data_IF_411415380281
#
_entry.id   IF_411415380281
#
_cell.length_a   1.000
_cell.length_b   1.000
_cell.length_c   1.000
_cell.angle_alpha   90.00
_cell.angle_beta   90.00
_cell.angle_gamma   90.00
#
_symmetry.space_group_name_H-M   'P 1'
#
loop_
_entity.id
_entity.type
_entity.pdbx_description
1 polymer ?
#
# COMPACT_ATOMS: atom_id res chain seq x y z
N UNK A 1 29.81 -2.62 4.14
CA UNK A 1 28.59 -2.91 4.70
C UNK A 1 28.35 -3.76 4.51
N UNK A 2 27.43 -4.20 5.42
CA UNK A 2 26.84 -5.65 6.11
C UNK A 2 25.53 -5.15 5.77
N UNK A 3 24.60 -6.14 5.11
CA UNK A 3 23.14 -6.05 5.22
C UNK A 3 22.46 -7.14 6.14
N UNK A 4 22.01 -7.05 7.13
CA UNK A 4 21.91 -8.11 7.90
C UNK A 4 19.76 -8.45 7.54
N UNK A 5 19.29 -8.93 7.26
CA UNK A 5 18.17 -9.46 6.94
C UNK A 5 17.17 -9.53 8.54
N UNK A 6 17.31 -9.78 9.50
CA UNK A 6 16.48 -9.81 10.57
C UNK A 6 17.43 -9.75 11.89
N UNK A 7 17.02 -9.03 13.40
CA UNK A 7 17.44 -8.92 14.26
C UNK A 7 17.94 -9.89 14.72
N UNK A 8 18.04 -11.59 14.38
CA UNK A 8 18.71 -12.38 15.33
C UNK A 8 20.08 -12.45 14.36
N UNK A 9 19.96 -12.58 13.70
CA UNK A 9 21.61 -12.44 12.61
C UNK A 9 22.26 -11.02 12.97
N UNK A 10 21.47 -10.17 13.55
CA UNK A 10 22.50 -8.96 13.86
C UNK A 10 23.68 -8.86 14.97
N UNK A 11 23.08 -9.90 15.90
CA UNK A 11 24.25 -10.45 17.25
C UNK A 11 25.67 -10.66 16.63
N UNK A 12 25.53 -11.97 16.16
CA UNK A 12 26.42 -12.50 15.23
C UNK A 12 27.34 -11.95 14.32
N UNK A 13 26.85 -11.05 13.47
CA UNK A 13 27.36 -10.26 12.38
C UNK A 13 28.11 -9.24 13.80
N UNK A 14 27.87 -8.46 14.51
CA UNK A 14 27.75 -7.46 15.25
C UNK A 14 29.42 -8.15 15.78
N UNK A 15 29.59 -9.39 16.44
CA UNK A 15 30.71 -10.23 16.98
C UNK A 15 31.31 -10.20 16.31
N UNK A 16 30.65 -10.97 14.43
CA UNK A 16 32.10 -11.40 13.86
C UNK A 16 33.10 -9.94 13.54
N UNK A 17 32.05 -8.81 13.95
CA UNK A 17 32.89 -7.51 13.30
C UNK A 17 33.91 -7.04 14.82
N UNK A 18 33.37 -6.97 15.48
CA UNK A 18 33.79 -6.42 16.57
C UNK A 18 35.20 -7.58 17.27
N UNK A 19 35.48 -8.74 16.75
CA UNK A 19 36.52 -9.74 17.23
C UNK A 19 37.67 -9.34 16.32
N UNK A 20 38.47 -8.85 16.51
CA UNK A 20 39.55 -8.58 15.88
C UNK A 20 40.70 -10.11 15.03
N UNK A 21 40.48 -11.06 15.38
CA UNK A 21 40.51 -12.27 14.94
C UNK A 21 40.07 -12.26 13.93
N UNK A 22 38.41 -12.39 13.61
CA UNK A 22 37.27 -12.75 13.11
C UNK A 22 36.92 -11.73 11.73
N UNK A 23 37.32 -10.61 11.96
CA UNK A 23 36.68 -9.34 11.35
C UNK A 23 37.69 -9.39 10.22
N UNK A 24 38.86 -9.64 9.64
CA UNK A 24 39.25 -9.33 8.27
C UNK A 24 38.98 -10.69 7.50
N UNK A 25 38.40 -11.65 7.87
CA UNK A 25 37.91 -12.82 7.03
C UNK A 25 36.44 -12.82 7.09
N UNK A 26 35.96 -12.49 8.05
CA UNK A 26 34.39 -12.06 8.04
C UNK A 26 33.80 -10.90 6.41
N UNK A 27 34.93 -9.54 6.81
CA UNK A 27 34.84 -8.95 5.86
C UNK A 27 34.78 -9.13 4.65
N UNK A 28 36.32 -9.53 4.52
CA UNK A 28 36.61 -10.24 2.84
C UNK A 28 35.66 -11.21 2.33
N UNK A 29 34.83 -11.91 2.82
CA UNK A 29 33.75 -12.92 2.83
C UNK A 29 32.64 -12.24 2.75
N UNK A 30 32.26 -11.02 3.19
CA UNK A 30 31.40 -10.43 2.64
C UNK A 30 31.49 -9.50 1.35
N UNK A 31 32.62 -8.98 1.27
CA UNK A 31 33.07 -8.51 0.32
C UNK A 31 32.51 -9.30 -1.14
N UNK A 32 33.31 -10.41 -1.10
CA UNK A 32 33.40 -11.74 -1.68
C UNK A 32 31.70 -11.99 -2.31
N UNK A 33 30.62 -12.26 -1.01
CA UNK A 33 29.19 -12.18 -1.25
C UNK A 33 28.58 -11.11 -2.54
N UNK A 34 28.99 -9.57 -1.89
CA UNK A 34 28.53 -8.73 -2.30
C UNK A 34 28.80 -8.81 -4.03
N UNK A 35 30.26 -8.70 -4.29
CA UNK A 35 30.47 -9.10 -5.58
C UNK A 35 29.78 -10.26 -6.34
N UNK A 36 29.56 -10.97 -5.63
CA UNK A 36 28.72 -12.19 -6.33
C UNK A 36 26.97 -12.07 -6.67
N UNK A 37 26.68 -11.12 -5.53
CA UNK A 37 25.46 -10.73 -5.48
C UNK A 37 24.78 -9.97 -6.77
N UNK A 38 26.01 -8.42 -7.00
CA UNK A 38 26.08 -8.24 -7.62
C UNK A 38 26.07 -8.64 -9.37
N UNK A 39 27.17 -9.35 -9.54
CA UNK A 39 27.19 -10.17 -10.50
C UNK A 39 26.26 -10.92 -11.12
N UNK A 40 25.20 -11.58 -10.17
CA UNK A 40 23.63 -12.61 -10.30
C UNK A 40 23.03 -11.13 -11.00
N UNK A 41 23.37 -10.31 -10.15
CA UNK A 41 21.68 -9.45 -10.32
C UNK A 41 21.96 -8.73 -11.67
N UNK A 42 22.79 -8.17 -12.12
CA UNK A 42 23.11 -8.04 -13.88
C UNK A 42 22.95 -9.14 -14.80
N UNK A 43 23.48 -10.35 -14.05
CA UNK A 43 22.32 -11.36 -14.98
C UNK A 43 21.14 -11.65 -15.27
N UNK A 44 20.17 -11.20 -14.21
CA UNK A 44 19.11 -11.19 -13.82
C UNK A 44 18.45 -10.67 -14.71
N UNK A 45 19.30 -8.84 -15.13
CA UNK A 45 18.54 -7.33 -15.46
C UNK A 45 17.85 -7.61 -17.00
N UNK A 46 17.99 -9.33 -17.51
CA UNK A 46 17.97 -9.61 -18.86
C UNK A 46 16.17 -9.46 -18.98
N UNK A 47 15.23 -9.01 -18.51
CA UNK A 47 13.51 -8.65 -18.97
C UNK A 47 14.00 -8.26 -20.21
N UNK A 48 12.72 -8.97 -20.52
CA UNK A 48 12.77 -8.30 -22.21
C UNK A 48 11.56 -6.82 -21.99
N UNK A 49 11.85 -6.11 -21.82
CA UNK A 49 10.92 -5.18 -21.97
C UNK A 49 10.61 -4.29 -23.30
N UNK A 50 9.69 -4.04 -23.35
CA UNK A 50 8.87 -3.65 -25.04
C UNK A 50 9.31 -1.57 -24.75
N UNK A 51 9.25 -1.41 -25.83
CA UNK A 51 9.15 0.24 -25.93
C UNK A 51 7.53 0.52 -24.89
N UNK A 52 7.39 1.95 -24.62
CA UNK A 52 6.75 2.55 -24.11
C UNK A 52 5.07 2.30 -25.09
N UNK A 53 5.79 2.89 -25.67
CA UNK A 53 4.17 3.08 -27.19
C UNK A 53 3.68 1.75 -27.44
N UNK A 54 4.60 0.61 -27.79
CA UNK A 54 4.12 -1.18 -28.27
C UNK A 54 3.32 -1.30 -26.67
N UNK A 55 3.70 -1.12 -25.43
CA UNK A 55 3.43 -1.32 -24.23
C UNK A 55 1.63 -0.68 -23.68
N UNK A 56 1.28 0.00 -24.33
CA UNK A 56 0.24 1.69 -25.06
C UNK A 56 -0.94 0.76 -25.84
N UNK A 57 -0.19 0.12 -27.06
CA UNK A 57 -0.93 -0.29 -27.94
C UNK A 57 -1.53 -1.80 -27.78
N UNK A 58 -0.80 -2.53 -26.81
CA UNK A 58 -1.56 -3.54 -25.95
C UNK A 58 -1.77 -3.57 -24.67
N UNK A 59 -2.81 -2.08 -24.27
CA UNK A 59 -3.10 -2.21 -22.63
C UNK A 59 -4.19 -2.87 -22.71
N UNK A 60 -4.79 -3.12 -21.58
CA UNK A 60 -5.97 -3.66 -21.07
C UNK A 60 -7.07 -2.82 -21.60
N UNK A 61 -7.81 -3.44 -21.96
CA UNK A 61 -9.27 -3.04 -22.41
C UNK A 61 -10.45 -3.60 -22.22
N UNK A 62 -11.98 -3.14 -21.63
CA UNK A 62 -12.89 -4.36 -22.29
C UNK A 62 -14.30 -3.02 -23.07
N UNK A 63 -15.40 -3.94 -23.24
CA UNK A 63 -16.38 -3.18 -24.20
C UNK A 63 -16.93 -2.08 -23.45
N UNK A 64 -16.37 -0.80 -23.21
CA UNK A 64 -16.99 -0.04 -22.87
C UNK A 64 -18.39 0.62 -22.50
N UNK A 65 -18.75 0.18 -24.10
CA UNK A 65 -20.60 0.29 -24.19
C UNK A 65 -21.51 -0.72 -23.35
N UNK A 66 -20.80 -1.92 -22.75
CA UNK A 66 -21.54 -3.22 -22.03
C UNK A 66 -20.87 -2.99 -20.33
N UNK A 67 -19.66 -2.61 -20.36
CA UNK A 67 -18.99 -2.62 -19.19
C UNK A 67 -19.96 -1.76 -17.76
N UNK A 68 -20.12 -2.64 -16.75
CA UNK A 68 -20.69 -1.85 -15.46
C UNK A 68 -19.63 -1.09 -14.91
N UNK A 69 -20.96 0.18 -14.79
CA UNK A 69 -20.11 1.25 -13.90
C UNK A 69 -21.17 1.37 -13.12
N UNK A 70 -20.94 1.45 -12.06
CA UNK A 70 -22.29 1.78 -10.65
C UNK A 70 -21.46 3.39 -10.11
N UNK A 71 -22.71 3.80 -10.02
CA UNK A 71 -22.31 5.54 -9.69
C UNK A 71 -22.42 5.26 -8.09
N UNK A 72 -21.90 5.85 -7.41
CA UNK A 72 -21.58 6.30 -5.47
C UNK A 72 -22.54 7.06 -5.66
N UNK A 73 -23.52 6.67 -4.13
CA UNK A 73 -24.55 7.54 -3.90
C UNK A 73 -24.17 8.86 -3.39
N UNK A 74 -23.17 9.61 -3.26
CA UNK A 74 -22.35 10.34 -3.16
C UNK A 74 -21.07 10.82 -3.89
N UNK A 75 -20.81 12.41 -3.85
CA UNK A 75 -19.67 12.96 -4.78
C UNK A 75 -18.67 13.67 -3.96
N UNK A 76 -17.65 13.57 -3.85
CA UNK A 76 -17.06 14.67 -2.98
C UNK A 76 -16.52 14.03 -1.28
N UNK A 77 -15.51 14.56 -0.69
CA UNK A 77 -15.32 13.86 0.64
C UNK A 77 -16.91 13.57 1.77
N UNK A 78 -16.33 12.23 2.67
CA UNK A 78 -17.15 11.97 3.63
C UNK A 78 -15.84 12.19 5.09
N UNK A 79 -16.06 12.81 6.05
CA UNK A 79 -14.26 12.95 7.08
C UNK A 79 -15.82 11.70 8.15
N UNK A 80 -14.68 10.66 8.51
CA UNK A 80 -14.87 10.28 9.94
C UNK A 80 -13.89 10.61 10.80
N UNK A 81 -14.42 11.41 11.65
CA UNK A 81 -13.42 12.95 12.43
C UNK A 81 -12.91 11.29 13.64
N UNK A 82 -14.03 10.25 14.18
CA UNK A 82 -13.37 9.38 15.39
C UNK A 82 -14.69 7.95 14.65
N UNK A 83 -13.79 7.04 14.25
CA UNK A 83 -14.29 5.93 14.08
C UNK A 83 -14.25 4.53 15.47
N UNK A 84 -15.10 4.34 16.41
CA UNK A 84 -15.15 3.32 17.42
C UNK A 84 -13.97 2.06 17.03
N UNK A 85 -13.03 2.28 18.19
CA UNK A 85 -12.04 0.98 17.32
C UNK A 85 -12.47 -0.39 17.81
N UNK A 86 -13.51 -0.46 18.28
CA UNK A 86 -14.39 -1.57 18.54
C UNK A 86 -15.11 -2.42 17.42
N UNK A 87 -15.06 -0.91 16.63
CA UNK A 87 -15.87 -1.82 14.82
C UNK A 87 -14.72 -1.96 14.22
N UNK A 88 -13.76 -1.87 14.34
CA UNK A 88 -12.36 -1.94 13.80
C UNK A 88 -11.64 -3.66 13.73
N UNK A 89 -11.80 -4.01 15.25
CA UNK A 89 -11.22 -5.29 15.75
C UNK A 89 -11.79 -6.39 15.24
N UNK A 90 -13.17 -6.39 14.49
CA UNK A 90 -13.38 -7.48 13.51
C UNK A 90 -12.35 -8.11 12.62
N UNK A 91 -11.77 -6.64 11.52
CA UNK A 91 -11.47 -6.89 10.46
C UNK A 91 -9.71 -7.03 10.59
N UNK A 92 -9.33 -6.95 11.84
CA UNK A 92 -8.14 -7.65 12.07
C UNK A 92 -7.52 -8.78 11.17
N UNK A 93 -6.68 -8.40 10.54
CA UNK A 93 -5.53 -9.85 9.83
C UNK A 93 -4.64 -9.94 11.21
N UNK A 94 -4.67 -10.70 11.83
CA UNK A 94 -3.51 -11.22 12.94
C UNK A 94 -2.33 -11.65 12.09
N UNK A 95 -2.54 -12.81 11.07
CA UNK A 95 -1.12 -12.90 10.31
C UNK A 95 0.07 -11.84 10.39
N UNK A 96 -0.32 -10.81 9.69
CA UNK A 96 1.23 -9.73 10.00
C UNK A 96 1.29 -9.62 11.34
N UNK A 97 0.73 -9.58 12.11
CA UNK A 97 1.00 -9.59 13.68
C UNK A 97 1.76 -10.34 13.91
N UNK A 98 1.92 -11.55 13.71
CA UNK A 98 2.62 -12.78 13.90
C UNK A 98 4.07 -12.67 13.41
N UNK A 99 3.89 -11.82 11.91
CA UNK A 99 5.60 -11.82 11.10
C UNK A 99 5.96 -11.22 12.07
N UNK A 100 5.14 -9.63 12.43
CA UNK A 100 5.96 -8.91 12.72
C UNK A 100 6.83 -9.02 14.29
N UNK A 101 6.66 -10.33 14.98
CA UNK A 101 7.49 -10.75 15.74
C UNK A 101 8.04 -12.24 16.15
N UNK A 102 8.35 -12.22 14.72
CA UNK A 102 9.33 -13.46 13.86
C UNK A 102 8.64 -14.70 14.11
N UNK A 103 7.34 -14.84 13.82
CA UNK A 103 6.40 -16.48 14.64
C UNK A 103 6.05 -16.24 13.00
N UNK A 104 6.53 -17.08 12.10
CA UNK A 104 6.25 -17.52 10.95
C UNK A 104 4.40 -18.90 11.03
N UNK A 105 3.75 -18.00 10.37
CA UNK A 105 2.29 -19.51 10.15
C UNK A 105 1.05 -18.04 9.66
N UNK A 106 0.17 -19.04 9.39
CA UNK A 106 -0.99 -17.92 9.00
C UNK A 106 -2.09 -18.12 10.39
N UNK A 107 -3.03 -17.06 10.70
CA UNK A 107 -3.50 -16.91 11.95
C UNK A 107 -5.22 -17.32 11.54
N UNK A 108 -5.89 -18.78 11.90
CA UNK A 108 -5.51 -19.31 13.08
C UNK A 108 -4.59 -20.14 13.61
N UNK A 109 -3.95 -21.48 12.10
CA UNK A 109 -3.46 -22.19 12.32
C UNK A 109 -1.96 -22.14 12.63
N UNK A 110 -1.53 -21.10 12.95
CA UNK A 110 -0.32 -20.88 13.69
C UNK A 110 -0.38 -21.26 15.12
N UNK A 111 -1.54 -21.51 15.84
CA UNK A 111 -1.85 -21.89 16.85
C UNK A 111 -1.43 -23.21 16.97
N UNK A 112 -1.79 -24.22 15.95
CA UNK A 112 -1.44 -25.64 16.28
C UNK A 112 -0.25 -26.18 15.31
N UNK A 113 0.75 -25.08 15.23
CA UNK A 113 2.41 -25.31 14.96
C UNK A 113 3.01 -26.28 16.54
N UNK A 114 3.63 -27.40 16.06
CA UNK A 114 4.45 -27.98 17.09
C UNK A 114 5.26 -27.12 17.70
N UNK A 115 6.33 -25.96 17.08
CA UNK A 115 6.96 -25.82 17.75
C UNK A 115 6.76 -24.22 18.25
N UNK A 116 6.08 -23.50 17.20
CA UNK A 116 5.97 -22.14 18.02
C UNK A 116 4.40 -21.92 18.47
N UNK A 117 3.19 -22.62 18.45
CA UNK A 117 1.60 -22.78 18.32
C UNK A 117 1.35 -22.20 20.18
N UNK A 118 2.26 -22.64 21.17
CA UNK A 118 2.24 -22.24 22.45
C UNK A 118 2.66 -20.59 22.58
N UNK A 119 3.62 -19.97 22.01
CA UNK A 119 4.19 -18.59 21.72
C UNK A 119 3.39 -17.81 21.49
N UNK A 120 3.20 -18.60 20.40
CA UNK A 120 1.83 -17.63 19.69
C UNK A 120 0.45 -17.82 20.20
N UNK A 121 0.28 -18.57 20.39
CA UNK A 121 -0.98 -18.23 21.81
C UNK A 121 -0.76 -17.51 23.15
N UNK A 122 0.25 -17.41 23.78
CA UNK A 122 0.54 -16.37 24.50
C UNK A 122 0.44 -14.94 24.24
N UNK A 123 1.07 -14.94 23.01
CA UNK A 123 1.30 -13.63 22.57
C UNK A 123 -0.17 -12.87 21.94
N UNK A 124 -1.18 -13.72 21.29
CA UNK A 124 -1.95 -13.41 20.98
C UNK A 124 -2.84 -13.38 22.28
N UNK A 125 -2.83 -13.86 23.45
CA UNK A 125 -3.43 -13.78 24.18
C UNK A 125 -3.43 -12.64 25.46
N UNK A 126 -1.98 -12.23 24.99
CA UNK A 126 -1.14 -10.62 25.68
C UNK A 126 -1.67 -9.10 25.03
N UNK A 127 -1.97 -9.71 23.44
CA UNK A 127 -2.31 -8.45 22.56
C UNK A 127 -3.35 -8.19 22.87
N UNK A 128 -4.16 -9.22 22.90
CA UNK A 128 -5.89 -9.15 23.33
C UNK A 128 -6.02 -8.14 24.12
N UNK A 129 -5.57 -8.74 25.19
CA UNK A 129 -5.63 -7.65 26.54
C UNK A 129 -5.18 -6.51 26.37
N UNK A 130 -4.17 -6.25 25.55
CA UNK A 130 -3.79 -4.84 25.46
C UNK A 130 -4.75 -3.54 24.50
N UNK A 131 -5.60 -4.86 23.21
CA UNK A 131 -6.58 -4.24 22.43
C UNK A 131 -7.59 -4.36 23.59
N UNK A 132 -7.99 -4.93 24.26
CA UNK A 132 -9.23 -4.73 25.12
C UNK A 132 -8.80 -3.40 26.13
N UNK A 133 -7.88 -3.12 26.61
CA UNK A 133 -7.41 -1.97 27.57
C UNK A 133 -7.34 -0.59 26.51
N UNK A 134 -6.84 -1.19 25.21
CA UNK A 134 -6.77 0.26 24.56
C UNK A 134 -8.39 0.41 23.73
N UNK A 135 -8.88 -0.14 23.28
CA UNK A 135 -10.37 0.25 22.73
C UNK A 135 -11.28 0.31 24.02
N UNK A 136 -10.96 0.12 25.41
CA UNK A 136 -11.58 0.80 27.21
C UNK A 136 -11.57 2.15 27.17
N UNK A 137 -10.14 2.13 27.14
CA UNK A 137 -9.82 3.43 27.71
C UNK A 137 -9.50 4.42 26.20
N UNK A 138 -9.81 4.06 25.11
CA UNK A 138 -9.69 5.50 24.04
C UNK A 138 -8.18 5.85 24.04
N UNK A 139 -7.00 4.54 24.28
CA UNK A 139 -5.60 5.22 24.30
C UNK A 139 -5.26 5.91 22.69
N UNK A 140 -6.03 4.70 21.99
CA UNK A 140 -5.90 5.36 20.17
C UNK A 140 -7.06 6.02 19.93
N UNK A 141 -6.80 7.08 18.94
CA UNK A 141 -8.19 7.44 18.20
C UNK A 141 -7.98 6.91 16.36
N UNK A 142 -8.61 6.67 16.13
CA UNK A 142 -9.21 6.28 14.74
C UNK A 142 -10.00 7.05 13.76
N UNK A 143 -9.61 7.67 13.02
CA UNK A 143 -9.75 8.73 11.98
C UNK A 143 -9.30 8.53 10.94
N UNK A 144 -10.36 9.47 9.88
CA UNK A 144 -10.48 8.69 8.58
C UNK A 144 -11.31 10.23 7.62
N UNK A 145 -10.45 9.97 6.20
CA UNK A 145 -11.39 10.39 5.01
C UNK A 145 -11.43 9.51 3.92
N UNK A 146 -12.77 9.45 3.02
CA UNK A 146 -12.59 9.05 1.61
C UNK A 146 -13.54 9.56 1.31
N UNK A 147 -13.56 9.79 -0.26
CA UNK A 147 -14.63 10.18 -1.25
C UNK A 147 -14.50 9.34 -2.59
N UNK A 148 -15.37 10.46 -3.39
CA UNK A 148 -15.73 9.79 -4.63
C UNK A 148 -15.75 10.66 -5.48
N UNK A 149 -14.93 10.79 -6.51
CA UNK A 149 -14.70 11.93 -7.57
C UNK A 149 -14.97 11.19 -9.39
N UNK A 150 -16.03 12.03 -9.60
CA UNK A 150 -16.34 11.79 -11.59
C UNK A 150 -14.32 11.80 -12.12
N UNK A 151 -14.51 10.55 -12.75
CA UNK A 151 -13.15 10.31 -13.44
C UNK A 151 -13.41 9.63 -14.53
N UNK A 152 -12.21 9.98 -15.09
CA UNK A 152 -12.06 9.26 -16.89
C UNK A 152 -10.70 9.00 -16.79
N UNK A 153 -10.45 8.22 -17.47
CA UNK A 153 -9.22 7.56 -18.43
C UNK A 153 -8.50 8.90 -19.35
N UNK A 154 -7.51 9.14 -19.58
CA UNK A 154 -6.58 9.77 -20.55
C UNK A 154 -5.14 9.47 -20.70
N UNK A 155 -5.08 8.54 -21.42
CA UNK A 155 -3.94 7.68 -21.43
C UNK A 155 -3.82 6.76 -20.85
N UNK A 156 -2.60 6.98 -19.81
CA UNK A 156 -2.31 6.60 -18.61
C UNK A 156 -2.54 7.16 -17.22
N UNK A 157 -2.90 8.04 -17.26
CA UNK A 157 -3.59 9.21 -16.19
C UNK A 157 -5.41 9.00 -16.31
N UNK A 158 -5.64 9.33 -14.66
CA UNK A 158 -7.19 9.24 -14.62
C UNK A 158 -7.24 10.64 -14.48
N UNK A 159 -8.14 11.54 -15.15
CA UNK A 159 -8.58 12.45 -15.06
C UNK A 159 -9.39 13.12 -14.02
N UNK A 160 -9.62 13.75 -12.99
CA UNK A 160 -10.27 13.86 -12.14
C UNK A 160 -11.23 15.18 -12.12
N UNK A 161 -12.57 15.28 -11.76
CA UNK A 161 -13.57 16.48 -12.50
C UNK A 161 -14.07 17.13 -10.46
N UNK A 162 -14.68 17.96 -10.89
CA UNK A 162 -15.39 18.56 -9.34
C UNK A 162 -16.47 18.14 -9.32
N UNK A 163 -17.47 17.77 -10.96
CA UNK A 163 -18.79 16.88 -10.47
C UNK A 163 -19.09 16.47 -11.39
N UNK A 164 -20.05 15.99 -11.65
CA UNK A 164 -20.81 15.28 -12.76
C UNK A 164 -20.74 15.86 -14.32
N UNK A 165 -20.83 16.86 -13.96
CA UNK A 165 -20.73 17.84 -15.65
C UNK A 165 -19.65 17.53 -16.14
N UNK A 166 -18.80 17.21 -15.33
CA UNK A 166 -17.38 16.94 -16.41
C UNK A 166 -16.66 17.98 -16.85
N UNK A 167 -16.86 19.42 -16.66
CA UNK A 167 -16.57 20.81 -17.15
C UNK A 167 -15.01 21.25 -16.74
N UNK A 168 -15.02 20.88 -15.58
CA UNK A 168 -13.88 21.54 -14.75
C UNK A 168 -13.02 20.31 -14.13
N UNK A 169 -11.74 20.22 -14.63
CA UNK A 169 -10.54 19.44 -13.74
C UNK A 169 -10.55 19.95 -12.80
N UNK A 170 -10.12 18.79 -11.45
CA UNK A 170 -9.63 19.12 -10.28
C UNK A 170 -8.05 18.70 -9.82
N UNK A 171 -7.72 17.88 -11.14
CA UNK A 171 -6.77 17.09 -10.55
C UNK A 171 -6.36 15.92 -11.26
N UNK A 172 -5.24 15.50 -11.48
CA UNK A 172 -4.79 13.97 -12.34
C UNK A 172 -4.61 13.06 -10.77
N UNK A 173 -4.74 11.72 -11.52
CA UNK A 173 -4.06 10.54 -10.93
C UNK A 173 -3.01 10.01 -11.98
N UNK A 174 -1.54 10.31 -11.65
CA UNK A 174 -0.69 9.30 -12.74
C UNK A 174 0.01 8.57 -12.58
N UNK A 175 -0.70 7.14 -13.90
CA UNK A 175 -0.39 5.93 -13.34
C UNK A 175 0.69 5.48 -14.47
N UNK A 176 1.59 4.34 -13.95
CA UNK A 176 2.49 3.73 -15.09
C UNK A 176 2.34 2.51 -15.24
N UNK A 177 2.60 1.80 -16.21
CA UNK A 177 2.46 1.06 -17.04
C UNK A 177 3.66 -0.29 -17.26
N UNK A 178 3.17 -1.59 -17.31
CA UNK A 178 3.88 -2.39 -17.34
C UNK A 178 4.86 -2.53 -18.75
N UNK A 179 6.00 -2.75 -18.63
CA UNK A 179 7.07 -3.17 -19.80
C UNK A 179 7.80 -4.18 -20.02
N UNK A 180 7.53 -5.43 -19.19
CA UNK A 180 8.46 -6.06 -18.85
C UNK A 180 7.27 -7.08 -19.93
N UNK A 181 7.86 -7.82 -20.38
CA UNK A 181 7.22 -8.84 -21.38
C UNK A 181 7.71 -10.58 -20.99
N UNK A 182 6.88 -10.62 -19.84
CA UNK A 182 6.69 -12.48 -19.74
C UNK A 182 6.55 -12.98 -20.50
N UNK A 183 6.88 -14.35 -20.52
CA UNK A 183 6.28 -15.41 -21.97
C UNK A 183 4.63 -15.40 -21.76
N UNK A 184 4.28 -15.31 -22.84
CA UNK A 184 2.50 -15.87 -23.23
C UNK A 184 1.83 -14.28 -22.99
N UNK A 185 2.60 -13.21 -21.82
CA UNK A 185 2.16 -11.86 -22.14
C UNK A 185 1.97 -11.28 -23.31
N UNK A 186 0.20 -10.47 -23.90
CA UNK A 186 -0.02 -9.86 -24.61
C UNK A 186 -0.36 -8.35 -24.02
N UNK A 187 -1.08 -8.58 -22.61
CA UNK A 187 -1.60 -7.33 -22.49
C UNK A 187 -0.25 -6.82 -21.14
N UNK A 188 -0.77 -5.89 -21.23
CA UNK A 188 0.26 -4.44 -20.37
C UNK A 188 -0.07 -3.71 -19.48
N UNK A 189 -0.77 -3.93 -18.65
CA UNK A 189 -1.73 -3.33 -17.55
C UNK A 189 -0.79 -1.50 -17.03
N UNK A 190 -1.69 -0.59 -16.76
CA UNK A 190 -1.56 0.66 -16.14
C UNK A 190 -3.14 0.59 -15.37
N UNK A 191 -3.40 1.01 -13.87
CA UNK A 191 -4.27 1.08 -13.21
C UNK A 191 -5.24 1.89 -14.20
N UNK A 192 -4.83 3.13 -14.45
CA UNK A 192 -5.36 3.64 -15.71
C UNK A 192 -6.66 2.84 -16.69
N UNK A 193 -6.30 2.49 -17.18
CA UNK A 193 -7.23 1.41 -17.58
C UNK A 193 -8.24 0.77 -17.23
N UNK A 194 -8.53 0.75 -16.06
CA UNK A 194 -9.93 0.49 -15.69
C UNK A 194 -10.59 1.61 -14.74
N UNK A 195 -10.30 2.80 -15.53
CA UNK A 195 -11.20 3.42 -15.69
C UNK A 195 -12.05 3.85 -16.91
N UNK A 196 -13.21 4.44 -17.31
CA UNK A 196 -13.36 4.58 -18.73
C UNK A 196 -12.84 5.33 -19.36
N UNK A 197 -12.21 5.66 -20.04
CA UNK A 197 -11.57 6.32 -21.31
C UNK A 197 -12.42 7.74 -21.71
N UNK A 198 -12.22 8.84 -21.70
CA UNK A 198 -12.64 10.06 -22.53
C UNK A 198 -13.32 9.85 -23.46
N UNK A 199 -12.54 8.95 -24.37
CA UNK A 199 -13.61 8.73 -25.65
C UNK A 199 -14.36 7.25 -25.66
N UNK A 200 -14.95 6.86 -24.55
CA UNK A 200 -16.19 6.05 -24.33
C UNK A 200 -17.51 7.13 -23.76
N UNK A 201 -17.57 8.35 -23.67
CA UNK A 201 -18.09 8.76 -23.40
C UNK A 201 -18.99 8.34 -22.03
N UNK A 202 -18.20 7.63 -21.50
CA UNK A 202 -19.10 6.83 -20.05
C UNK A 202 -19.01 7.53 -19.17
N UNK A 203 -19.89 7.76 -17.51
CA UNK A 203 -19.04 8.67 -16.29
C UNK A 203 -18.28 7.60 -16.02
N UNK A 204 -17.79 7.75 -15.18
CA UNK A 204 -17.14 6.93 -14.12
C UNK A 204 -16.23 7.76 -13.15
N UNK A 205 -16.07 5.94 -12.22
CA UNK A 205 -15.37 7.76 -10.44
C UNK A 205 -14.14 6.66 -10.64
N UNK A 206 -13.72 7.57 -9.56
CA UNK A 206 -12.62 6.92 -8.69
C UNK A 206 -12.57 7.62 -7.52
N UNK A 207 -12.50 6.77 -6.39
CA UNK A 207 -12.25 6.69 -5.11
C UNK A 207 -11.22 7.14 -4.68
N UNK A 208 -10.87 7.40 -3.17
CA UNK A 208 -9.47 7.83 -2.67
C UNK A 208 -9.41 7.71 -1.28
N UNK A 209 -8.89 7.66 -0.20
CA UNK A 209 -8.77 7.11 0.93
C UNK A 209 -7.56 7.67 1.95
N UNK A 210 -8.00 8.29 2.75
CA UNK A 210 -6.78 8.38 4.41
C UNK A 210 -7.44 7.99 5.65
N UNK A 211 -6.61 6.76 6.31
CA UNK A 211 -7.57 6.32 7.46
C UNK A 211 -5.77 6.41 8.30
N UNK A 212 -6.25 6.70 9.66
CA UNK A 212 -5.44 6.23 10.97
C UNK A 212 -5.63 5.71 11.71
N UNK A 213 -5.69 4.88 12.69
CA UNK A 213 -5.49 4.08 13.66
C UNK A 213 -3.96 4.87 14.68
N UNK A 214 -3.36 5.48 14.51
CA UNK A 214 -2.18 5.34 15.31
C UNK A 214 -1.98 7.15 16.33
N UNK A 215 -3.01 7.54 16.26
CA UNK A 215 -3.29 9.49 16.83
C UNK A 215 -3.09 8.36 18.55
N UNK A 216 -2.15 8.78 19.72
CA UNK A 216 -2.22 8.31 20.61
C UNK A 216 -0.69 6.90 21.01
N UNK A 217 -0.60 6.43 19.77
CA UNK A 217 0.33 5.52 19.68
C UNK A 217 1.62 5.86 20.32
N UNK A 218 2.28 6.80 19.78
CA UNK A 218 3.50 7.46 20.20
C UNK A 218 3.50 8.01 21.88
N UNK A 219 2.47 8.48 22.49
CA UNK A 219 2.14 8.63 23.61
C UNK A 219 2.18 7.35 24.67
N UNK A 220 1.32 6.56 24.09
CA UNK A 220 1.27 5.40 24.43
C UNK A 220 2.40 4.73 24.63
N UNK A 221 3.23 4.56 23.64
CA UNK A 221 4.67 3.51 23.73
C UNK A 221 5.75 4.56 24.05
N UNK A 222 5.83 5.35 24.49
CA UNK A 222 6.82 6.66 25.10
C UNK A 222 6.76 6.08 26.64
N UNK A 223 4.94 6.37 27.40
CA UNK A 223 4.95 5.35 28.79
C UNK A 223 5.50 4.23 29.05
N UNK A 224 5.36 3.11 28.09
CA UNK A 224 5.76 1.92 28.31
C UNK A 224 7.54 1.62 27.93
N UNK A 225 7.86 2.75 27.54
CA UNK A 225 9.37 3.06 27.44
C UNK A 225 9.92 3.32 28.29
N UNK A 226 9.28 4.32 29.23
CA UNK A 226 10.11 5.22 30.52
C UNK A 226 9.88 3.98 31.80
N UNK A 227 8.86 3.43 31.66
CA UNK A 227 9.04 1.89 32.25
C UNK A 227 9.81 0.68 32.10
N UNK A 228 10.60 0.78 30.98
CA UNK A 228 11.61 -0.03 30.65
C UNK A 228 10.68 -1.03 29.67
N UNK A 229 9.79 -1.08 29.35
CA UNK A 229 9.12 -1.94 29.08
C UNK A 229 8.85 -2.09 27.49
N UNK A 230 9.69 -2.77 27.08
CA UNK A 230 9.94 -2.62 25.43
C UNK A 230 9.12 -3.96 24.77
N UNK A 231 8.58 -4.48 25.61
CA UNK A 231 7.82 -5.41 25.04
C UNK A 231 6.23 -4.95 24.81
N UNK A 232 5.79 -4.21 26.12
CA UNK A 232 4.40 -3.65 25.89
C UNK A 232 4.18 -2.54 24.95
N UNK A 233 5.54 -1.83 24.53
CA UNK A 233 5.78 -0.80 23.84
C UNK A 233 5.99 -1.15 22.22
N UNK A 234 6.34 -2.41 21.66
CA UNK A 234 6.21 -2.77 20.72
C UNK A 234 5.09 -3.15 20.62
N UNK A 235 4.10 -3.63 21.22
CA UNK A 235 2.81 -4.52 21.25
C UNK A 235 2.08 -3.49 20.85
N UNK A 236 2.14 -2.42 21.78
CA UNK A 236 1.49 -0.81 21.34
C UNK A 236 1.23 -0.62 19.93
N UNK A 237 2.41 -0.56 19.33
CA UNK A 237 2.56 -0.19 18.01
C UNK A 237 2.05 -1.01 16.91
N UNK A 238 2.68 -2.48 17.10
CA UNK A 238 1.96 -3.68 16.14
C UNK A 238 0.58 -3.65 16.13
N UNK A 239 0.00 -3.64 17.76
CA UNK A 239 -1.49 -3.08 17.60
C UNK A 239 -2.25 -2.18 16.89
N UNK A 240 -1.82 -0.69 17.19
CA UNK A 240 -1.91 0.33 16.59
C UNK A 240 -1.95 0.33 14.78
N UNK A 241 -0.73 -0.48 14.22
CA UNK A 241 -0.83 -0.76 12.96
C UNK A 241 -1.66 -1.83 12.36
N UNK A 242 -1.84 -2.62 12.85
CA UNK A 242 -3.26 -3.75 13.00
C UNK A 242 -4.33 -2.98 12.91
N UNK A 243 -4.60 -2.01 13.71
CA UNK A 243 -5.83 -1.15 13.35
C UNK A 243 -6.01 -0.24 12.57
N UNK A 244 -5.18 0.04 11.89
CA UNK A 244 -4.97 1.04 10.92
C UNK A 244 -5.46 0.04 9.12
N UNK A 245 -4.55 -1.32 9.59
CA UNK A 245 -4.73 -1.67 8.12
C UNK A 245 -6.39 -2.66 8.65
N UNK A 246 -7.09 -2.64 9.64
CA UNK A 246 -8.15 -3.36 9.80
C UNK A 246 -9.48 -1.75 9.41
N UNK A 247 -9.08 -0.54 9.89
CA UNK A 247 -9.67 0.40 9.23
C UNK A 247 -9.33 0.62 7.67
N UNK A 248 -8.45 0.28 7.23
CA UNK A 248 -8.52 0.12 5.64
C UNK A 248 -9.41 -0.66 4.93
N UNK A 249 -9.28 -2.00 5.36
CA UNK A 249 -10.53 -3.06 5.20
C UNK A 249 -11.87 -2.39 5.34
N UNK A 250 -11.82 -2.19 6.59
CA UNK A 250 -13.66 -2.03 7.13
C UNK A 250 -13.94 -0.66 6.18
N UNK A 251 -12.97 0.43 5.95
CA UNK A 251 -13.45 1.52 5.10
C UNK A 251 -13.93 1.30 3.71
N UNK A 252 -12.99 0.45 3.27
CA UNK A 252 -13.06 -0.16 1.70
C UNK A 252 -14.61 -1.12 1.56
N UNK A 253 -14.88 -1.26 2.95
CA UNK A 253 -15.86 -2.52 2.84
C UNK A 253 -17.29 -1.23 2.90
N UNK A 254 -16.94 -0.34 3.40
CA UNK A 254 -18.00 1.25 3.55
C UNK A 254 -17.93 1.68 2.49
N UNK A 255 -17.08 1.82 1.94
CA UNK A 255 -16.93 2.40 0.33
C UNK A 255 -17.65 1.74 -0.90
N UNK A 256 -17.66 0.06 -0.78
CA UNK A 256 -18.39 -0.04 -1.88
C UNK A 256 -19.71 -0.09 -1.82
N UNK A 257 -19.93 -0.35 -0.47
CA UNK A 257 -21.42 -0.38 0.00
C UNK A 257 -21.92 1.26 -0.75
N UNK A 258 -21.58 2.44 -0.15
CA UNK A 258 -21.53 3.42 -0.66
C UNK A 258 -21.45 3.78 -2.33
N UNK A 259 -20.42 2.91 -3.11
CA UNK A 259 -20.58 2.99 -4.38
C UNK A 259 -21.44 2.37 -5.07
N UNK A 260 -22.72 1.30 -4.25
CA UNK A 260 -23.56 0.97 -4.97
C UNK A 260 -23.18 -0.67 -5.16
N UNK A 261 -22.33 -0.89 -5.78
CA UNK A 261 -21.77 -2.17 -5.96
C UNK A 261 -21.49 -3.48 -4.88
N UNK A 262 -21.63 -2.88 -3.52
CA UNK A 262 -20.69 -3.76 -2.81
C UNK A 262 -22.47 -3.52 -1.91
N UNK A 263 -23.21 -3.12 -1.85
CA UNK A 263 -24.57 -3.15 -0.92
C UNK A 263 -25.10 -4.84 -0.58
N UNK A 264 -25.30 -5.78 -1.63
CA UNK A 264 -25.70 -7.31 -1.62
C UNK A 264 -24.09 -7.98 -0.81
N UNK A 265 -23.34 -7.40 -0.95
CA UNK A 265 -22.23 -8.36 -0.33
C UNK A 265 -21.97 -8.85 1.01
N UNK A 266 -22.22 -10.63 1.48
CA UNK A 266 -22.03 -10.89 2.53
C UNK A 266 -20.54 -11.63 2.86
N UNK A 267 -19.89 -10.84 3.01
CA UNK A 267 -18.14 -11.55 2.86
C UNK A 267 -18.11 -11.60 4.61
N UNK A 268 -17.88 -12.80 4.90
CA UNK A 268 -17.03 -13.03 6.03
C UNK A 268 -15.70 -12.21 6.42
N UNK A 269 -15.09 -12.02 7.46
CA UNK A 269 -13.48 -11.36 8.08
C UNK A 269 -12.35 -12.47 6.75
N UNK A 270 -12.65 -13.65 6.51
CA UNK A 270 -11.51 -14.64 5.92
C UNK A 270 -11.64 -14.51 4.53
N UNK A 271 -13.35 -13.89 3.54
CA UNK A 271 -13.46 -14.47 2.60
C UNK A 271 -12.79 -12.42 2.04
N UNK A 272 -12.78 -11.36 3.21
CA UNK A 272 -12.32 -10.27 2.81
C UNK A 272 -11.06 -10.50 2.93
N UNK A 273 -10.35 -10.94 3.78
CA UNK A 273 -8.65 -11.06 3.65
C UNK A 273 -8.27 -11.44 2.58
N UNK A 274 -9.13 -12.36 2.08
CA UNK A 274 -8.90 -12.91 0.47
C UNK A 274 -9.38 -12.22 -0.49
N UNK A 275 -9.71 -10.89 -0.52
CA UNK A 275 -10.19 -9.93 -1.72
C UNK A 275 -11.03 -11.04 -2.59
N UNK A 276 -12.35 -11.27 -1.96
CA UNK A 276 -13.22 -12.05 -2.86
C UNK A 276 -14.49 -10.79 -2.51
N UNK A 277 -14.40 -9.75 -2.78
CA UNK A 277 -14.86 -8.29 -3.40
C UNK A 277 -14.58 -7.98 -4.58
N UNK A 278 -15.47 -7.50 -5.52
CA UNK A 278 -15.18 -6.57 -6.66
C UNK A 278 -14.44 -4.99 -5.87
N UNK A 279 -13.74 -5.24 -7.22
CA UNK A 279 -12.71 -3.75 -6.55
C UNK A 279 -11.27 -4.04 -6.20
N UNK A 280 -10.19 -2.75 -6.16
CA UNK A 280 -9.25 -2.73 -5.21
C UNK A 280 -9.12 -1.71 -4.84
N UNK A 281 -8.10 -1.35 -3.82
CA UNK A 281 -7.90 -0.03 -3.06
C UNK A 281 -6.07 0.21 -2.92
N UNK A 282 -5.72 0.25 -4.14
CA UNK A 282 -4.22 0.51 -4.59
C UNK A 282 -3.32 1.45 -3.52
N UNK A 283 -2.35 1.57 -3.13
CA UNK A 283 -2.00 2.49 -2.37
C UNK A 283 -0.45 2.81 -2.73
N UNK A 284 0.11 4.11 -3.00
CA UNK A 284 0.93 4.61 -3.81
C UNK A 284 2.09 4.18 -2.96
N UNK A 285 3.20 3.61 -3.74
CA UNK A 285 4.49 2.64 -3.15
C UNK A 285 4.20 1.19 -3.26
N UNK A 286 2.90 0.76 -3.10
CA UNK A 286 2.70 -0.77 -3.36
C UNK A 286 3.17 -0.83 -5.35
N UNK A 287 3.76 -2.39 -5.18
CA UNK A 287 3.65 -2.51 -6.74
C UNK A 287 3.43 -2.40 -7.98
N UNK A 288 1.82 -1.87 -7.62
CA UNK A 288 0.72 -1.66 -8.48
C UNK A 288 1.01 -0.23 -9.08
N UNK A 289 1.05 0.64 -7.68
CA UNK A 289 1.40 1.89 -7.94
C UNK A 289 2.82 2.52 -7.15
N UNK A 290 3.85 2.63 -7.80
CA UNK A 290 5.23 2.52 -7.18
C UNK A 290 5.60 4.09 -6.55
N UNK A 291 4.89 5.04 -7.34
CA UNK A 291 5.22 6.50 -7.19
C UNK A 291 4.86 6.91 -5.74
N UNK A 292 5.85 6.97 -4.75
CA UNK A 292 5.12 7.38 -3.35
C UNK A 292 4.81 9.09 -3.66
N UNK A 293 5.03 9.86 -5.03
CA UNK A 293 4.60 11.18 -4.71
C UNK A 293 3.41 11.56 -5.56
N UNK A 294 2.88 10.52 -5.92
CA UNK A 294 0.81 10.75 -5.64
C UNK A 294 0.25 11.09 -4.48
N UNK A 295 0.69 10.76 -3.03
CA UNK A 295 0.24 10.66 -1.91
C UNK A 295 0.59 12.60 -1.46
N UNK A 296 1.16 13.50 -1.74
CA UNK A 296 0.74 14.81 -1.98
C UNK A 296 -0.69 14.99 -2.10
N UNK A 297 -0.91 14.65 -3.74
CA UNK A 297 -2.08 15.26 -4.46
C UNK A 297 -3.30 14.40 -4.12
N UNK A 298 -3.07 13.09 -3.51
CA UNK A 298 -4.41 12.00 -2.64
C UNK A 298 -4.31 13.14 -1.11
N UNK A 299 -3.70 13.63 -0.72
CA UNK A 299 -3.48 14.34 0.58
C UNK A 299 -4.67 15.41 0.05
N UNK A 300 -4.05 16.26 -0.53
CA UNK A 300 -4.98 17.32 -0.62
C UNK A 300 -6.52 17.59 -1.44
N UNK A 301 -6.73 16.04 -2.29
CA UNK A 301 -7.96 15.65 -2.35
C UNK A 301 -8.64 15.79 -1.35
N UNK A 302 -8.28 14.88 -0.74
CA UNK A 302 -9.47 14.50 0.94
C UNK A 302 -8.94 15.42 1.84
N UNK A 303 -8.49 16.76 1.54
CA UNK A 303 -7.92 17.12 2.73
C UNK A 303 -7.53 16.40 3.98
N UNK A 304 -6.83 15.66 3.90
CA UNK A 304 -6.40 14.58 4.88
C UNK A 304 -6.17 15.29 6.45
N UNK A 305 -5.08 16.03 6.28
CA UNK A 305 -4.26 16.68 7.27
C UNK A 305 -5.55 16.68 8.32
N UNK A 306 -6.31 18.01 7.46
CA UNK A 306 -7.48 18.57 8.64
C UNK A 306 -8.27 17.59 8.86
N UNK A 307 -8.48 17.07 7.70
CA UNK A 307 -9.98 16.30 8.16
C UNK A 307 -9.50 14.66 9.16
N UNK A 308 -8.24 14.17 8.79
CA UNK A 308 -7.86 12.89 9.91
C UNK A 308 -6.98 13.04 10.55
N UNK A 309 -6.03 14.68 10.86
CA UNK A 309 -4.75 14.77 11.43
C UNK A 309 -3.54 14.18 11.07
N UNK A 310 -3.54 13.37 9.70
CA UNK A 310 -2.45 12.72 9.21
C UNK A 310 -1.44 13.86 8.16
N UNK A 311 -0.28 13.60 8.39
CA UNK A 311 0.89 14.43 7.52
C UNK A 311 1.99 13.65 6.41
N UNK A 312 2.63 14.16 5.79
CA UNK A 312 3.64 13.35 5.13
C UNK A 312 4.73 13.83 5.66
N UNK A 313 5.75 12.81 5.74
CA UNK A 313 7.31 13.59 5.91
C UNK A 313 7.68 14.21 4.70
N UNK A 314 9.00 14.33 4.51
CA UNK A 314 9.53 14.46 2.93
C UNK A 314 10.05 13.46 1.93
N UNK A 315 9.86 12.39 3.34
CA UNK A 315 10.35 11.04 1.88
C UNK A 315 8.65 10.16 1.83
N UNK A 316 7.57 11.33 2.06
CA UNK A 316 5.91 10.44 1.63
C UNK A 316 5.63 9.63 2.29
N UNK A 317 6.55 9.64 3.72
CA UNK A 317 6.16 8.28 4.80
C UNK A 317 4.69 9.48 5.14
N UNK A 318 3.67 8.26 5.96
CA UNK A 318 2.62 8.91 6.70
C UNK A 318 3.12 9.12 8.17
N UNK A 319 2.39 9.82 8.62
CA UNK A 319 2.43 10.42 10.02
C UNK A 319 0.71 10.68 10.97
N UNK A 320 0.12 9.95 11.41
CA UNK A 320 1.09 8.80 12.40
C UNK A 320 1.61 7.20 11.69
N UNK A 321 2.67 6.87 11.86
CA UNK A 321 2.64 5.67 11.29
C UNK A 321 2.04 4.66 10.85
N UNK A 322 0.90 4.49 12.07
CA UNK A 322 -0.36 3.43 12.09
C UNK A 322 -1.21 3.97 11.25
N UNK A 323 -0.86 4.45 9.55
CA UNK A 323 -1.78 5.31 8.42
C UNK A 323 -1.99 4.32 7.34
N UNK A 324 -2.97 4.27 6.56
CA UNK A 324 -3.05 4.02 5.07
C UNK A 324 -3.61 4.92 4.09
N UNK A 325 -3.46 5.24 3.47
CA UNK A 325 -4.05 5.85 1.89
C UNK A 325 -3.79 5.41 0.82
N UNK A 326 -4.78 5.20 0.07
CA UNK A 326 -4.66 4.71 -1.61
C UNK A 326 -6.56 5.29 -2.13
N UNK A 327 -6.29 4.73 -3.36
CA UNK A 327 -7.21 5.02 -4.53
C UNK A 327 -8.20 3.54 -4.72
N UNK A 328 -9.69 4.15 -4.78
CA UNK A 328 -10.06 2.83 -5.12
C UNK A 328 -10.62 2.60 -6.76
N UNK A 329 -10.83 1.53 -6.90
CA UNK A 329 -11.30 1.26 -8.47
C UNK A 329 -12.60 0.54 -8.31
N UNK A 330 -13.47 0.48 -8.89
CA UNK A 330 -14.78 0.12 -8.96
C UNK A 330 -15.02 -1.19 -10.13
N UNK A 331 -14.30 -1.36 -11.66
CA UNK A 331 -14.53 -1.90 -12.23
C UNK A 331 -14.37 -3.47 -11.56
N UNK A 332 -14.92 -4.60 -12.18
CA UNK A 332 -14.99 -5.99 -11.69
C UNK A 332 -13.46 -6.54 -12.09
N UNK A 333 -12.99 -6.23 -13.61
CA UNK A 333 -11.95 -7.10 -13.27
C UNK A 333 -10.15 -6.12 -13.14
N UNK A 334 -10.89 -4.93 -12.18
CA UNK A 334 -9.41 -4.32 -11.56
C UNK A 334 -8.85 -5.69 -10.60
N UNK A 335 -7.08 -5.05 -10.47
CA UNK A 335 -6.72 -6.37 -9.86
C UNK A 335 -5.76 -5.88 -9.73
N UNK A 336 -4.82 -6.52 -8.39
CA UNK A 336 -3.61 -6.15 -8.17
C UNK A 336 -2.58 -6.70 -9.04
N UNK A 337 -1.49 -5.33 -9.87
CA UNK A 337 -0.45 -5.73 -10.44
C UNK A 337 1.41 -5.49 -10.15
N UNK A 338 2.22 -5.89 -10.68
CA UNK A 338 3.38 -5.35 -10.65
C UNK A 338 3.45 -4.37 -11.70
N UNK A 339 4.46 -3.12 -11.33
CA UNK A 339 4.64 -2.19 -13.16
C UNK A 339 5.79 -2.95 -12.77
N UNK A 340 6.64 -3.37 -11.83
CA UNK A 340 8.01 -3.74 -12.46
C UNK A 340 8.94 -3.03 -12.99
N UNK A 341 9.46 -3.14 -13.69
CA UNK A 341 10.26 -2.09 -14.38
C UNK A 341 9.64 -1.69 -16.04
N UNK A 342 10.46 -0.56 -15.65
CA UNK A 342 10.32 0.34 -16.72
C UNK A 342 11.28 0.84 -17.75
N UNK A 343 11.12 1.27 -18.90
CA UNK A 343 12.26 1.67 -19.78
C UNK A 343 12.47 3.42 -19.82
N UNK A 344 13.33 3.93 -20.21
CA UNK A 344 13.37 5.30 -20.04
C UNK A 344 12.24 5.91 -21.07
N UNK A 345 11.72 6.23 -21.98
CA UNK A 345 11.42 6.73 -22.72
C UNK A 345 9.41 6.69 -21.81
N UNK A 346 9.40 5.54 -21.12
CA UNK A 346 8.31 5.74 -20.25
C UNK A 346 8.35 6.92 -19.26
N UNK A 347 10.34 6.91 -18.55
CA UNK A 347 10.55 7.63 -17.45
C UNK A 347 10.14 9.20 -17.71
N UNK A 348 10.47 9.19 -19.28
CA UNK A 348 10.57 10.85 -19.72
C UNK A 348 9.01 11.31 -20.51
N UNK A 349 8.10 10.24 -20.69
CA UNK A 349 7.21 10.70 -20.73
C UNK A 349 5.71 10.90 -19.42
N UNK A 350 6.46 10.03 -18.59
CA UNK A 350 5.67 10.30 -16.78
C UNK A 350 6.30 11.62 -16.17
N UNK A 351 7.36 11.80 -16.57
CA UNK A 351 8.06 12.74 -16.30
C UNK A 351 7.41 14.22 -16.86
N UNK A 352 7.22 14.42 -17.72
CA UNK A 352 6.41 15.73 -18.64
C UNK A 352 5.03 15.41 -18.33
N UNK A 353 4.47 14.09 -17.97
CA UNK A 353 3.07 14.04 -17.54
C UNK A 353 2.60 14.66 -15.73
N UNK A 354 4.09 14.66 -15.09
CA UNK A 354 4.46 15.32 -13.81
C UNK A 354 4.65 16.47 -13.25
N UNK A 355 5.04 16.94 -14.94
CA UNK A 355 6.07 18.17 -14.56
C UNK A 355 7.13 17.91 -13.95
N UNK A 356 7.88 16.96 -13.54
CA UNK A 356 8.92 17.06 -13.39
C UNK A 356 9.97 16.67 -13.89
N UNK A 357 11.21 16.92 -13.37
CA UNK A 357 12.62 16.54 -14.07
C UNK A 357 12.91 15.23 -14.11
N UNK A 358 13.27 14.42 -15.13
CA UNK A 358 13.75 12.66 -15.47
C UNK A 358 14.41 12.75 -14.39
N UNK A 359 15.48 13.45 -13.54
CA UNK A 359 16.26 12.83 -12.38
C UNK A 359 15.42 12.82 -11.33
N UNK A 360 14.45 13.77 -11.66
CA UNK A 360 13.59 13.44 -10.30
C UNK A 360 13.01 12.12 -9.72
N UNK A 361 12.01 11.90 -11.12
CA UNK A 361 11.60 10.86 -11.28
C UNK A 361 12.08 9.55 -11.37
N UNK A 362 13.80 9.36 -11.88
CA UNK A 362 14.75 8.63 -11.85
C UNK A 362 14.61 7.79 -10.20
N UNK A 363 15.14 9.39 -9.86
CA UNK A 363 15.29 9.03 -8.09
C UNK A 363 14.31 8.49 -7.47
N UNK A 364 12.94 8.80 -7.43
CA UNK A 364 11.47 8.28 -6.59
C UNK A 364 10.76 6.71 -7.34
N UNK A 365 11.71 6.42 -8.95
CA UNK A 365 11.29 5.07 -9.24
C UNK A 365 12.02 4.36 -9.35
N UNK A 366 13.69 4.48 -8.76
CA UNK A 366 15.02 3.82 -8.50
C UNK A 366 14.48 2.42 -8.68
N UNK A 367 13.65 1.89 -7.67
CA UNK A 367 13.58 0.38 -7.67
C UNK A 367 13.04 -0.16 -9.33
N UNK A 368 12.21 0.80 -10.15
CA UNK A 368 11.99 0.54 -10.86
C UNK A 368 11.98 0.48 -12.19
N UNK A 369 13.43 0.90 -12.13
CA UNK A 369 14.44 1.48 -13.57
C UNK A 369 14.89 0.27 -14.48
N UNK A 370 14.23 -0.48 -15.58
CA UNK A 370 14.48 -0.97 -16.19
C UNK A 370 16.18 -1.00 -16.58
N UNK A 371 16.94 0.33 -16.89
CA UNK A 371 18.15 0.48 -16.93
C UNK A 371 18.68 1.43 -16.43
N UNK A 372 20.38 1.88 -16.43
CA UNK A 372 21.14 2.57 -15.42
C UNK A 372 20.92 4.26 -16.03
N UNK A 373 20.61 4.94 -15.49
CA UNK A 373 20.66 6.27 -15.62
C UNK A 373 21.28 7.66 -15.57
#
# INVERSE_FOLDING_TARGET
VVHVVDASRAAGVVENLLNPALREAYTEANRAAQARDVENFQKRQQATLIPYEQAVAKRWTTDWSVAEISAPSFLGVRTLPKVPLADLVPFIDWSPFFMAWELKGKYPAIFADATVGTEARKLFDDARRMLDDIVAAESLEARGVYGFFPANSDGDDIVLYRDDERTEEIGRVHTLRQQWERKGQDTFYALADFVAPLTSGRKDYLGGFACTAGHGCAELAARFDREHDDYNSIMAKALADRLAEAFAEWLHRQARIDWGFGQDENLDNEAMIAEQYRGIRPAPGYPACPDHTEKPALFALLDAERAAGMHLTESYAMTPAASVSGLYFGHPESRYFAVDRITRDQVEAYAARKGMPVKDVERWLAPNLGYDP
#
